data_IF_792431207352
#
_entry.id   IF_792431207352
#
_cell.length_a   1.000
_cell.length_b   1.000
_cell.length_c   1.000
_cell.angle_alpha   90.00
_cell.angle_beta   90.00
_cell.angle_gamma   90.00
#
_symmetry.space_group_name_H-M   'P 1'
#
loop_
_entity.id
_entity.type
_entity.pdbx_description
1 polymer ?
#
# COMPACT_ATOMS: atom_id res chain seq x y z
N UNK A 1 -30.07 10.29 63.68
CA UNK A 1 -30.83 9.62 62.90
C UNK A 1 -30.34 9.09 61.47
N UNK A 2 -30.21 7.43 61.94
CA UNK A 2 -30.45 6.17 61.67
C UNK A 2 -30.91 6.23 60.22
N UNK A 3 -30.84 5.26 59.23
CA UNK A 3 -30.17 4.21 59.60
C UNK A 3 -29.20 3.67 58.39
N UNK A 4 -28.82 2.69 58.24
CA UNK A 4 -28.23 0.98 57.77
C UNK A 4 -29.19 0.84 56.93
N UNK A 5 -28.60 0.26 56.05
CA UNK A 5 -29.07 -1.06 55.20
C UNK A 5 -28.19 -2.00 54.25
N UNK A 6 -27.89 -3.35 54.58
CA UNK A 6 -27.03 -4.01 54.41
C UNK A 6 -27.73 -4.87 53.75
N UNK A 7 -26.91 -5.52 52.66
CA UNK A 7 -27.47 -7.46 52.05
C UNK A 7 -27.90 -7.21 50.59
N UNK A 8 -27.29 -7.91 49.51
CA UNK A 8 -27.20 -9.10 50.10
C UNK A 8 -25.74 -9.93 48.68
N UNK A 9 -25.00 -10.91 49.14
CA UNK A 9 -24.64 -11.69 48.49
C UNK A 9 -25.35 -12.85 47.98
N UNK A 10 -25.75 -13.16 47.10
CA UNK A 10 -25.96 -14.39 46.53
C UNK A 10 -25.10 -15.47 45.73
N UNK A 11 -24.47 -15.89 46.19
CA UNK A 11 -23.73 -17.57 45.91
C UNK A 11 -24.19 -18.15 44.81
N UNK A 12 -24.00 -18.17 43.84
CA UNK A 12 -25.18 -19.53 42.82
C UNK A 12 -24.16 -21.04 42.73
N UNK A 13 -24.02 -21.51 43.71
CA UNK A 13 -23.51 -22.93 43.51
C UNK A 13 -24.14 -23.49 42.05
N UNK A 14 -23.27 -23.74 40.81
CA UNK A 14 -23.91 -25.11 40.09
C UNK A 14 -23.27 -26.18 40.13
N UNK A 15 -23.69 -27.23 40.51
CA UNK A 15 -23.29 -29.20 40.41
C UNK A 15 -23.22 -29.21 39.21
N UNK A 16 -21.95 -29.63 38.64
CA UNK A 16 -21.75 -30.89 38.14
C UNK A 16 -22.80 -31.84 38.64
N UNK A 17 -23.51 -32.71 37.37
CA UNK A 17 -23.76 -34.10 37.10
C UNK A 17 -22.37 -34.48 36.33
N UNK A 18 -21.48 -35.90 37.11
CA UNK A 18 -21.07 -36.94 36.08
C UNK A 18 -21.36 -37.97 35.53
N UNK A 19 -21.77 -38.21 34.42
CA UNK A 19 -22.14 -39.47 33.84
C UNK A 19 -20.91 -39.90 33.01
N UNK A 20 -21.22 -41.48 33.51
CA UNK A 20 -20.39 -42.65 33.70
C UNK A 20 -21.42 -43.22 32.70
N UNK A 21 -20.27 -43.57 30.89
CA UNK A 21 -20.66 -44.52 30.07
C UNK A 21 -19.73 -45.02 29.30
N UNK A 22 -19.84 -46.24 29.71
CA UNK A 22 -19.51 -47.52 28.80
C UNK A 22 -19.06 -47.60 27.25
N UNK A 23 -17.75 -48.15 27.49
CA UNK A 23 -17.25 -48.45 26.61
C UNK A 23 -17.57 -49.56 26.11
N UNK A 24 -18.06 -49.48 24.73
CA UNK A 24 -18.45 -51.11 23.74
C UNK A 24 -17.41 -50.95 22.93
N UNK A 25 -16.12 -51.71 22.78
CA UNK A 25 -15.63 -52.13 21.66
C UNK A 25 -16.53 -52.46 20.42
N UNK A 26 -16.59 -52.04 19.42
CA UNK A 26 -16.81 -53.00 17.97
C UNK A 26 -15.83 -52.32 17.24
N UNK A 27 -14.96 -53.47 16.88
CA UNK A 27 -13.77 -54.14 15.76
C UNK A 27 -14.20 -53.78 14.60
N UNK A 28 -14.01 -52.49 13.80
CA UNK A 28 -14.54 -52.68 12.49
C UNK A 28 -12.69 -52.35 11.87
N UNK A 29 -12.81 -53.27 10.85
CA UNK A 29 -12.29 -53.85 10.29
C UNK A 29 -11.58 -51.74 9.21
N UNK A 30 -10.28 -51.84 9.57
CA UNK A 30 -9.97 -50.31 8.98
C UNK A 30 -9.71 -50.85 7.08
N UNK A 31 -10.39 -50.44 6.29
CA UNK A 31 -10.27 -50.20 4.45
C UNK A 31 -9.81 -48.65 4.92
N UNK A 32 -8.63 -48.97 3.73
CA UNK A 32 -7.90 -47.75 4.11
C UNK A 32 -8.22 -46.99 2.71
N UNK A 33 -9.19 -46.02 2.22
CA UNK A 33 -9.44 -45.45 1.53
C UNK A 33 -8.11 -45.04 0.31
N UNK A 34 -8.24 -45.37 -0.78
CA UNK A 34 -7.08 -44.75 -2.04
C UNK A 34 -7.42 -43.13 -2.13
N UNK A 35 -6.03 -42.65 -2.24
CA UNK A 35 -6.32 -41.69 -1.93
C UNK A 35 -6.88 -41.48 -3.82
N UNK A 36 -8.85 -40.29 -3.66
CA UNK A 36 -9.36 -39.76 -4.71
C UNK A 36 -8.11 -38.59 -4.96
N UNK A 37 -7.59 -38.48 -6.28
CA UNK A 37 -7.03 -37.45 -6.94
C UNK A 37 -7.89 -36.23 -6.80
N UNK A 38 -8.57 -35.28 -6.05
CA UNK A 38 -9.15 -34.11 -5.99
C UNK A 38 -7.98 -32.90 -6.65
N UNK A 39 -8.44 -32.91 -7.76
CA UNK A 39 -7.67 -31.44 -8.52
C UNK A 39 -8.10 -30.39 -7.82
N UNK A 40 -7.35 -29.69 -7.15
CA UNK A 40 -7.48 -28.28 -6.66
C UNK A 40 -8.26 -27.81 -7.59
N UNK A 41 -8.96 -26.60 -7.65
CA UNK A 41 -9.29 -25.95 -9.04
C UNK A 41 -8.12 -25.23 -8.81
N UNK A 42 -7.82 -24.56 -10.62
CA UNK A 42 -6.31 -24.12 -11.02
C UNK A 42 -6.10 -22.95 -10.36
N UNK A 43 -5.12 -22.67 -9.83
CA UNK A 43 -4.03 -21.53 -9.77
C UNK A 43 -4.05 -21.16 -11.14
N UNK A 44 -4.45 -19.31 -11.25
CA UNK A 44 -4.26 -19.05 -12.44
C UNK A 44 -2.52 -18.89 -12.50
N UNK A 45 -2.19 -19.82 -13.25
CA UNK A 45 -0.79 -19.64 -14.17
C UNK A 45 -0.27 -18.43 -14.55
N UNK A 46 0.49 -17.87 -13.81
CA UNK A 46 1.10 -16.72 -13.92
C UNK A 46 2.62 -17.18 -15.16
N UNK A 47 1.43 -16.86 -16.67
CA UNK A 47 2.36 -16.88 -17.88
C UNK A 47 3.28 -15.68 -17.97
N UNK A 48 4.79 -16.11 -17.13
CA UNK A 48 5.75 -14.88 -17.82
C UNK A 48 5.83 -14.99 -18.93
N UNK A 49 5.48 -14.49 -19.83
CA UNK A 49 6.16 -14.55 -21.11
C UNK A 49 6.88 -13.01 -21.83
N UNK A 50 7.93 -13.36 -21.23
CA UNK A 50 9.06 -11.98 -21.57
C UNK A 50 9.09 -11.42 -23.04
N UNK A 51 8.21 -10.27 -23.12
CA UNK A 51 8.23 -10.14 -24.71
C UNK A 51 9.63 -9.36 -24.48
N UNK A 52 10.38 -9.19 -25.43
CA UNK A 52 11.69 -8.74 -25.83
C UNK A 52 11.22 -7.14 -25.87
N UNK A 53 12.47 -6.54 -24.91
CA UNK A 53 12.50 -5.25 -25.09
C UNK A 53 12.72 -4.60 -26.51
N UNK A 54 12.36 -3.61 -26.50
CA UNK A 54 11.82 -3.02 -27.91
C UNK A 54 13.66 -1.52 -27.77
N UNK A 55 14.17 -2.16 -29.06
CA UNK A 55 15.37 -0.96 -28.93
C UNK A 55 14.89 0.14 -28.61
N UNK A 56 14.35 0.96 -27.08
CA UNK A 56 14.39 2.21 -27.13
C UNK A 56 16.23 2.64 -27.03
N UNK A 57 16.53 3.82 -27.41
CA UNK A 57 17.80 4.14 -27.44
C UNK A 57 18.46 4.46 -25.48
N UNK A 58 18.81 3.77 -25.57
CA UNK A 58 19.96 4.06 -24.35
C UNK A 58 20.43 4.88 -24.12
N UNK A 59 20.49 6.13 -23.53
CA UNK A 59 21.26 7.18 -23.20
C UNK A 59 20.69 7.26 -21.89
N UNK A 60 20.48 6.05 -20.81
CA UNK A 60 20.54 7.11 -19.66
C UNK A 60 21.04 6.17 -18.58
N UNK A 61 21.57 6.23 -17.30
CA UNK A 61 22.46 5.57 -16.27
C UNK A 61 21.31 4.30 -15.64
N UNK A 62 19.87 4.45 -16.08
CA UNK A 62 18.31 3.82 -15.13
C UNK A 62 18.23 2.66 -15.46
N UNK A 63 18.13 1.50 -14.83
CA UNK A 63 17.46 0.48 -14.34
C UNK A 63 16.78 0.04 -15.63
N UNK A 64 16.70 -1.12 -16.25
CA UNK A 64 16.11 -1.74 -17.75
C UNK A 64 14.25 -2.09 -17.30
N UNK A 65 13.56 -0.90 -18.59
CA UNK A 65 12.17 -1.41 -17.72
C UNK A 65 11.74 -3.09 -18.85
N UNK A 66 11.06 -3.44 -18.26
CA UNK A 66 10.77 -4.67 -18.72
C UNK A 66 9.02 -4.15 -18.40
N UNK A 67 8.12 -4.99 -19.49
CA UNK A 67 6.65 -5.56 -19.07
C UNK A 67 6.23 -6.52 -18.64
N UNK A 68 5.67 -7.19 -18.04
CA UNK A 68 4.77 -8.22 -17.50
C UNK A 68 3.45 -8.11 -17.91
N UNK A 69 2.49 -9.01 -18.60
CA UNK A 69 1.48 -9.50 -18.74
C UNK A 69 0.67 -9.66 -18.02
N UNK A 70 -0.63 -9.07 -16.90
CA UNK A 70 -1.33 -9.41 -16.19
C UNK A 70 -2.86 -8.94 -16.41
N UNK A 71 -3.51 -9.70 -16.24
CA UNK A 71 -5.04 -9.89 -17.11
C UNK A 71 -4.89 -9.41 -18.26
N UNK A 72 -4.17 -9.26 -18.97
CA UNK A 72 -3.90 -8.37 -20.27
C UNK A 72 -3.56 -7.39 -20.49
N UNK A 73 -3.20 -6.72 -19.25
CA UNK A 73 -2.54 -5.77 -19.63
C UNK A 73 -1.30 -5.73 -19.65
N UNK A 74 -0.27 -5.07 -19.76
CA UNK A 74 0.99 -4.24 -19.61
C UNK A 74 1.63 -3.77 -18.75
N UNK A 75 2.24 -3.93 -18.01
CA UNK A 75 2.30 -3.84 -16.22
C UNK A 75 4.38 -3.81 -16.75
N UNK A 76 4.18 -1.99 -16.44
CA UNK A 76 5.92 -1.80 -15.99
C UNK A 76 6.74 -2.36 -15.14
N UNK A 77 7.44 -2.89 -15.57
CA UNK A 77 8.79 -3.82 -14.02
C UNK A 77 10.04 -2.93 -14.81
N UNK A 78 10.80 -2.94 -13.55
CA UNK A 78 12.18 -2.59 -13.74
C UNK A 78 13.10 -3.73 -12.56
N UNK A 79 14.39 -3.85 -12.88
CA UNK A 79 15.09 -5.14 -13.09
C UNK A 79 15.72 -4.40 -11.47
N UNK A 80 15.78 -3.56 -11.32
CA UNK A 80 16.60 -3.07 -9.64
C UNK A 80 15.77 -1.88 -9.71
N UNK A 81 15.50 -0.85 -8.01
CA UNK A 81 15.37 -0.01 -7.61
C UNK A 81 16.73 1.18 -8.85
N UNK A 82 16.23 2.62 -8.89
CA UNK A 82 17.22 3.66 -9.58
C UNK A 82 18.26 3.77 -8.75
N UNK A 83 19.14 4.12 -9.02
CA UNK A 83 20.53 4.33 -8.51
C UNK A 83 20.03 6.59 -7.88
N UNK A 84 20.47 6.55 -6.87
CA UNK A 84 20.15 7.49 -6.28
C UNK A 84 21.21 9.06 -7.17
N UNK A 85 20.46 9.90 -7.60
CA UNK A 85 20.71 10.75 -8.75
C UNK A 85 20.43 12.41 -8.47
N UNK A 86 19.69 12.00 -7.46
CA UNK A 86 19.12 13.65 -6.91
C UNK A 86 20.15 14.50 -6.05
N UNK A 87 20.09 15.30 -5.87
CA UNK A 87 20.83 16.52 -5.56
C UNK A 87 19.44 16.57 -3.70
N UNK A 88 20.53 15.91 -2.90
CA UNK A 88 19.60 16.45 -1.49
C UNK A 88 19.47 17.71 -0.91
N UNK A 89 20.19 18.62 -1.44
CA UNK A 89 20.37 20.51 -1.25
C UNK A 89 19.43 21.04 -2.22
N UNK A 90 18.44 20.32 -3.30
CA UNK A 90 17.76 21.34 -3.85
C UNK A 90 16.44 20.83 -3.51
N UNK A 91 15.47 21.71 -3.88
CA UNK A 91 14.34 21.67 -3.66
C UNK A 91 13.67 21.19 -5.01
N UNK A 92 12.82 19.86 -4.59
CA UNK A 92 11.62 19.44 -5.72
C UNK A 92 10.61 19.67 -5.52
N UNK A 93 9.71 19.73 -6.58
CA UNK A 93 8.25 19.88 -6.25
C UNK A 93 7.71 18.88 -7.12
N UNK A 94 6.09 18.43 -6.93
CA UNK A 94 5.28 17.36 -7.73
C UNK A 94 4.38 18.13 -8.03
N UNK A 95 3.53 18.23 -9.20
CA UNK A 95 2.30 18.16 -9.44
C UNK A 95 1.58 17.19 -9.74
N UNK A 96 0.90 16.38 -8.99
CA UNK A 96 0.36 15.58 -9.66
C UNK A 96 -1.06 16.07 -9.74
N UNK A 97 -1.65 15.66 -10.85
CA UNK A 97 -2.68 15.94 -12.03
C UNK A 97 -3.60 14.45 -11.42
N UNK A 98 -5.18 14.93 -11.59
CA UNK A 98 -5.60 13.99 -11.06
C UNK A 98 -7.20 14.28 -12.00
N UNK A 99 -8.11 13.74 -12.40
CA UNK A 99 -9.49 13.89 -12.87
C UNK A 99 -10.38 14.28 -11.57
N UNK A 100 -10.07 14.49 -10.18
CA UNK A 100 -10.58 15.39 -9.36
C UNK A 100 -10.18 17.16 -9.21
N UNK A 101 -8.94 16.83 -9.45
CA UNK A 101 -8.16 18.13 -9.66
C UNK A 101 -6.90 17.97 -9.09
N UNK A 102 -5.52 18.45 -9.12
CA UNK A 102 -4.09 18.49 -8.52
C UNK A 102 -3.71 18.91 -7.11
N UNK A 103 -2.55 18.30 -6.82
CA UNK A 103 -1.80 18.34 -5.43
C UNK A 103 -0.47 18.73 -5.80
N UNK A 104 -0.46 19.87 -5.20
CA UNK A 104 1.17 19.86 -6.04
C UNK A 104 2.16 19.24 -3.95
N UNK A 105 2.68 19.11 -4.35
CA UNK A 105 4.24 18.16 -3.66
C UNK A 105 5.46 18.76 -3.34
N UNK A 106 5.85 19.37 -1.99
CA UNK A 106 7.36 19.36 -1.91
C UNK A 106 7.58 18.07 -0.98
N UNK A 107 9.15 17.79 -2.00
CA UNK A 107 9.52 16.45 -1.44
C UNK A 107 10.91 16.57 -0.44
N UNK A 108 11.16 16.12 0.28
CA UNK A 108 12.39 15.58 1.80
C UNK A 108 13.94 15.53 0.83
N UNK A 109 14.10 15.47 0.25
CA UNK A 109 15.29 15.16 -0.71
C UNK A 109 16.49 14.65 0.38
N UNK A 110 16.51 15.51 1.41
CA UNK A 110 17.30 15.45 2.65
C UNK A 110 17.26 14.43 3.38
N UNK A 111 16.07 13.30 3.93
CA UNK A 111 15.75 13.20 4.80
C UNK A 111 15.04 11.61 4.31
N UNK A 112 14.92 11.72 3.34
CA UNK A 112 14.33 10.67 2.48
C UNK A 112 14.59 10.33 0.65
N UNK A 113 16.50 10.42 0.79
CA UNK A 113 16.84 10.11 -0.84
C UNK A 113 16.42 9.61 -1.68
N UNK A 114 16.12 8.45 -1.39
CA UNK A 114 15.93 7.40 -1.58
C UNK A 114 14.82 6.92 -2.25
N UNK A 115 13.87 7.65 -1.27
CA UNK A 115 12.41 7.08 -1.62
C UNK A 115 11.76 8.65 -2.78
N UNK A 116 12.38 9.97 -2.31
CA UNK A 116 12.47 11.03 -3.47
C UNK A 116 12.63 10.23 -4.65
N UNK A 117 14.15 9.79 -5.13
CA UNK A 117 14.88 9.72 -5.74
C UNK A 117 14.09 8.73 -7.14
N UNK A 118 13.59 7.71 -5.85
CA UNK A 118 12.57 6.98 -6.54
C UNK A 118 11.29 7.16 -6.85
N UNK A 119 10.27 7.85 -6.56
CA UNK A 119 9.06 8.06 -7.17
C UNK A 119 9.37 9.59 -8.48
N UNK A 120 10.77 10.68 -7.99
CA UNK A 120 10.78 11.03 -9.49
C UNK A 120 11.42 10.55 -10.70
N UNK A 121 11.76 9.36 -10.29
CA UNK A 121 12.38 8.31 -11.47
C UNK A 121 11.19 8.10 -11.79
N UNK A 122 9.64 7.32 -10.89
CA UNK A 122 9.10 6.46 -11.46
C UNK A 122 8.40 8.01 -12.15
N UNK A 123 7.99 8.77 -11.88
CA UNK A 123 7.19 9.85 -12.07
C UNK A 123 7.54 10.34 -14.04
N UNK A 124 8.80 10.67 -13.82
CA UNK A 124 9.80 11.35 -15.32
C UNK A 124 9.74 9.84 -15.96
N UNK A 125 9.16 8.47 -15.64
CA UNK A 125 9.23 7.51 -16.79
C UNK A 125 7.66 7.31 -17.18
N UNK A 126 6.91 7.80 -16.91
CA UNK A 126 5.52 7.95 -16.92
C UNK A 126 4.86 6.67 -16.33
N UNK A 127 5.59 6.08 -15.26
CA UNK A 127 5.43 5.04 -14.51
C UNK A 127 3.44 5.71 -13.60
N UNK A 128 3.33 6.49 -13.29
CA UNK A 128 2.28 6.83 -12.17
C UNK A 128 1.10 7.13 -13.30
N UNK A 129 1.12 7.38 -14.34
CA UNK A 129 0.45 7.82 -15.80
C UNK A 129 -0.92 6.31 -15.94
N UNK A 130 -2.18 7.30 -15.63
CA UNK A 130 -3.49 6.28 -15.68
C UNK A 130 -3.92 5.42 -14.66
N UNK A 131 -2.94 5.20 -13.37
CA UNK A 131 -2.85 4.92 -12.61
C UNK A 131 -3.91 5.41 -11.65
N UNK A 132 -4.62 4.46 -10.49
CA UNK A 132 -5.24 5.48 -10.30
C UNK A 132 -5.30 4.98 -8.51
N UNK A 133 -6.27 5.66 -7.63
CA UNK A 133 -6.29 5.57 -6.00
C UNK A 133 -6.93 4.73 -5.54
N UNK A 134 -6.16 3.61 -5.82
CA UNK A 134 -7.09 2.04 -5.48
C UNK A 134 -7.15 1.56 -3.93
N UNK A 135 -7.25 2.40 -2.97
CA UNK A 135 -7.79 3.08 -1.62
C UNK A 135 -7.73 3.94 -1.37
N UNK A 136 -9.06 4.32 -0.36
CA UNK A 136 -8.96 6.01 0.02
C UNK A 136 -9.79 5.64 1.02
N UNK A 137 -9.68 6.17 2.71
CA UNK A 137 -10.56 6.12 3.81
C UNK A 137 -10.69 7.58 4.29
N UNK A 138 -11.78 8.08 4.67
CA UNK A 138 -12.36 9.31 5.13
C UNK A 138 -11.11 9.01 6.41
N UNK A 139 -10.93 10.50 6.97
CA UNK A 139 -10.07 10.92 8.01
C UNK A 139 -9.13 9.89 7.91
N UNK A 140 -8.17 9.12 7.32
CA UNK A 140 -7.42 8.77 6.96
C UNK A 140 -6.20 8.55 6.05
N UNK A 141 -6.25 8.30 4.96
CA UNK A 141 -5.50 8.43 3.87
C UNK A 141 -5.92 8.32 2.59
N UNK A 142 -5.35 8.75 1.13
CA UNK A 142 -5.50 8.93 -0.31
C UNK A 142 -4.01 7.48 -0.35
N UNK A 143 -4.46 6.27 -1.02
CA UNK A 143 -3.38 5.61 -1.33
C UNK A 143 -3.27 4.90 -2.79
N UNK A 144 -2.16 5.10 -3.77
CA UNK A 144 -1.97 4.93 -4.98
C UNK A 144 -0.90 4.47 -5.11
N UNK A 145 -0.19 4.70 -6.99
CA UNK A 145 0.65 3.74 -7.41
C UNK A 145 0.89 2.22 -7.55
N UNK A 146 -0.12 1.70 -7.42
CA UNK A 146 -0.08 0.30 -7.80
C UNK A 146 -0.42 0.37 -9.25
N UNK A 147 -0.03 -0.46 -10.43
CA UNK A 147 0.19 -0.28 -11.69
C UNK A 147 -0.62 -1.62 -11.85
N UNK A 148 -1.30 -2.23 -10.93
CA UNK A 148 -2.81 -3.58 -11.05
C UNK A 148 -3.82 -2.64 -10.04
N UNK A 149 -3.70 -1.71 -9.60
CA UNK A 149 -4.83 -1.46 -9.33
C UNK A 149 -4.99 -2.39 -7.69
N UNK A 150 -4.65 -3.25 -7.08
CA UNK A 150 -5.20 -4.39 -6.65
C UNK A 150 -4.89 -3.88 -5.06
N UNK A 151 -3.39 -3.43 -5.14
CA UNK A 151 -3.04 -3.06 -3.79
C UNK A 151 -1.63 -4.05 -3.47
N UNK A 152 -1.35 -4.81 -4.14
CA UNK A 152 -0.34 -5.33 -4.23
C UNK A 152 0.45 -5.57 -5.04
N UNK A 153 0.39 -4.62 -6.60
CA UNK A 153 1.55 -4.58 -7.39
C UNK A 153 2.65 -3.71 -7.20
N UNK A 154 3.34 -3.65 -7.86
CA UNK A 154 4.50 -2.61 -7.22
C UNK A 154 5.74 -2.81 -9.18
N UNK A 155 7.06 -1.62 -8.94
CA UNK A 155 7.67 -1.40 -9.46
C UNK A 155 8.39 -2.93 -10.41
N UNK A 156 8.45 -4.02 -9.30
CA UNK A 156 9.18 -5.01 -9.99
C UNK A 156 10.69 -4.87 -8.41
N UNK A 157 10.85 -4.26 -8.08
CA UNK A 157 12.07 -3.93 -7.21
C UNK A 157 11.53 -3.97 -5.58
N UNK A 158 12.17 -3.96 -4.22
CA UNK A 158 12.20 -3.14 -3.57
C UNK A 158 13.38 -2.41 -2.62
N UNK A 159 13.26 -1.39 -2.11
CA UNK A 159 14.09 -1.01 -1.08
C UNK A 159 13.84 -0.42 0.62
N UNK A 160 14.84 -0.27 1.20
CA UNK A 160 14.34 -0.20 2.58
C UNK A 160 14.19 1.41 3.02
N UNK A 161 13.88 1.45 4.33
CA UNK A 161 12.93 2.12 5.06
C UNK A 161 14.22 3.82 5.63
N UNK A 162 13.41 4.86 5.37
CA UNK A 162 14.29 5.64 5.88
C UNK A 162 13.34 6.62 6.50
N UNK A 163 13.48 6.02 8.02
CA UNK A 163 13.01 7.47 8.80
C UNK A 163 13.63 8.09 9.87
N UNK A 164 13.61 9.55 9.80
CA UNK A 164 13.93 10.89 10.64
C UNK A 164 12.83 10.83 11.85
N UNK A 165 13.87 10.54 12.97
CA UNK A 165 13.19 11.07 14.43
C UNK A 165 12.20 12.36 14.43
N UNK A 166 12.77 13.67 13.71
CA UNK A 166 11.84 14.57 13.47
C UNK A 166 10.44 14.94 12.60
N UNK A 167 10.52 13.54 11.72
CA UNK A 167 9.92 13.61 10.80
C UNK A 167 8.48 13.07 11.03
N UNK A 168 7.37 13.14 11.59
CA UNK A 168 6.51 12.17 12.04
C UNK A 168 5.09 12.80 11.29
N UNK A 169 4.09 12.01 11.39
CA UNK A 169 3.13 12.17 10.79
C UNK A 169 1.52 12.68 11.33
N UNK A 170 2.39 14.14 12.13
CA UNK A 170 1.71 14.94 13.02
C UNK A 170 0.48 16.38 11.99
N UNK A 171 0.69 16.55 10.98
CA UNK A 171 -0.01 16.96 10.36
C UNK A 171 -0.48 16.19 9.36
N UNK A 172 -1.65 16.37 8.50
CA UNK A 172 -2.73 16.17 7.51
C UNK A 172 -1.28 16.63 6.18
N UNK A 173 -1.37 15.94 4.97
CA UNK A 173 -1.58 15.71 3.49
C UNK A 173 0.32 15.58 4.23
N UNK A 174 0.75 14.79 4.80
CA UNK A 174 2.52 14.20 4.21
C UNK A 174 2.11 12.93 2.89
N UNK A 175 3.43 13.05 2.85
CA UNK A 175 3.10 12.12 1.64
C UNK A 175 4.22 10.66 1.95
N UNK A 176 3.80 9.87 2.01
CA UNK A 176 4.60 8.51 2.49
C UNK A 176 4.72 7.48 1.89
N UNK A 177 5.83 6.44 1.71
CA UNK A 177 5.82 4.85 1.53
C UNK A 177 4.61 3.94 1.67
N UNK A 178 3.54 3.81 1.14
CA UNK A 178 3.15 2.18 1.70
C UNK A 178 3.73 1.13 1.40
N UNK A 179 4.25 0.14 2.09
CA UNK A 179 4.85 -0.97 2.49
C UNK A 179 3.99 -2.30 3.07
N UNK A 180 4.26 -3.12 2.66
CA UNK A 180 4.14 -4.25 3.33
C UNK A 180 4.92 -5.11 4.67
N UNK A 181 5.29 -4.63 5.46
CA UNK A 181 6.45 -4.87 6.28
C UNK A 181 7.72 -3.90 5.98
N UNK A 182 9.00 -3.63 7.06
CA UNK A 182 9.82 -3.22 6.73
C UNK A 182 10.66 -3.84 5.95
N UNK A 183 11.32 -2.66 5.02
CA UNK A 183 12.01 -2.85 4.01
C UNK A 183 11.47 -3.43 2.39
N UNK A 184 10.07 -2.69 2.10
CA UNK A 184 9.25 -3.32 1.07
C UNK A 184 8.74 -2.06 0.68
N UNK A 185 9.23 -0.77 0.62
CA UNK A 185 8.89 0.08 -0.44
C UNK A 185 9.10 -0.08 -1.89
N UNK A 186 7.88 0.58 -2.62
CA UNK A 186 8.08 0.08 -3.98
C UNK A 186 7.32 1.60 -5.00
N UNK A 187 6.58 1.66 -5.57
CA UNK A 187 5.65 2.17 -5.99
C UNK A 187 4.63 2.85 -5.72
N UNK A 188 4.08 2.03 -4.81
CA UNK A 188 2.65 2.60 -3.75
C UNK A 188 3.31 3.48 -2.94
N UNK A 189 2.18 4.62 -2.47
CA UNK A 189 2.38 5.85 -1.37
C UNK A 189 1.23 6.18 -0.93
N UNK A 190 1.02 6.62 -0.14
CA UNK A 190 -0.27 7.40 0.40
C UNK A 190 -0.31 8.88 0.49
N UNK A 191 -1.07 9.45 1.07
CA UNK A 191 -1.19 11.03 1.72
C UNK A 191 -2.16 10.67 2.45
N UNK A 192 -2.07 11.49 3.98
CA UNK A 192 -2.75 11.44 5.01
C UNK A 192 -3.93 12.98 4.79
N UNK A 193 -4.82 12.47 5.28
CA UNK A 193 -5.88 13.82 5.28
C UNK A 193 -5.70 14.31 6.97
N UNK A 194 -5.73 13.93 7.58
CA UNK A 194 -5.47 14.02 9.11
C UNK A 194 -4.32 13.39 9.69
N UNK A 195 -3.82 14.07 10.84
CA UNK A 195 -2.61 13.74 11.57
C UNK A 195 -3.04 11.94 11.95
N UNK A 196 -1.40 11.13 11.44
CA UNK A 196 -2.03 9.91 11.91
C UNK A 196 -0.22 9.54 12.29
N UNK A 197 -0.20 9.59 14.20
CA UNK A 197 0.86 9.44 14.19
C UNK A 197 1.37 7.99 15.11
N UNK A 198 0.07 7.10 15.02
CA UNK A 198 0.25 5.54 14.76
C UNK A 198 1.21 5.04 13.65
N UNK A 199 1.21 5.87 12.27
CA UNK A 199 2.20 5.45 11.23
C UNK A 199 3.50 5.96 11.47
N UNK A 200 4.18 6.92 13.05
CA UNK A 200 5.14 6.83 12.67
C UNK A 200 6.40 6.11 13.17
N UNK A 201 7.65 5.45 12.16
CA UNK A 201 8.83 4.81 12.33
C UNK A 201 8.02 3.31 11.65
N UNK A 202 7.19 3.24 10.81
CA UNK A 202 6.36 2.59 10.24
C UNK A 202 6.46 2.56 8.74
N UNK A 203 6.39 3.89 8.21
CA UNK A 203 6.00 4.22 7.22
C UNK A 203 7.19 5.34 6.51
N UNK A 204 7.79 5.71 5.50
CA UNK A 204 9.12 6.97 5.30
C UNK A 204 8.07 7.58 4.56
N UNK A 205 8.51 8.60 5.34
CA UNK A 205 7.26 9.97 5.05
C UNK A 205 8.64 10.67 3.61
N UNK A 206 8.29 10.97 2.76
CA UNK A 206 9.47 11.57 1.86
C UNK A 206 8.56 12.84 1.37
N UNK A 207 7.29 13.42 1.41
CA UNK A 207 7.22 14.85 0.91
C UNK A 207 5.77 15.47 2.02
N UNK A 208 5.29 16.59 1.83
CA UNK A 208 4.34 17.20 2.21
C UNK A 208 3.46 17.79 1.32
N UNK A 209 2.28 17.77 1.22
CA UNK A 209 1.50 18.32 0.26
C UNK A 209 1.52 20.06 0.69
N UNK A 210 1.63 20.89 -0.15
CA UNK A 210 2.08 22.38 -0.11
C UNK A 210 0.43 22.98 -0.87
N UNK A 211 -0.15 22.38 -1.64
CA UNK A 211 -1.29 22.51 -2.36
C UNK A 211 -2.53 21.99 -2.79
N UNK A 212 -3.70 21.97 -2.73
CA UNK A 212 -4.85 20.71 -3.11
C UNK A 212 -4.61 19.93 -1.88
N UNK A 213 -4.82 20.62 -0.56
CA UNK A 213 -5.43 19.09 0.69
C UNK A 213 -6.55 18.78 0.72
N UNK A 214 -7.37 20.33 -0.01
CA UNK A 214 -9.06 20.07 0.17
C UNK A 214 -9.08 18.95 -1.82
N UNK A 215 -8.28 18.41 -2.57
CA UNK A 215 -8.37 17.56 -3.34
C UNK A 215 -8.15 16.44 -3.28
N UNK A 216 -7.24 16.34 -2.13
CA UNK A 216 -6.63 15.00 -1.11
C UNK A 216 -7.97 14.50 -0.16
N UNK A 217 -8.60 15.62 0.11
CA UNK A 217 -9.58 15.54 1.43
C UNK A 217 -10.76 15.07 0.62
N UNK A 218 -11.12 15.53 -0.78
CA UNK A 218 -12.58 15.35 -1.70
C UNK A 218 -12.41 14.07 -2.12
N UNK A 219 -11.01 13.23 -2.84
CA UNK A 219 -11.02 11.75 -2.63
C UNK A 219 -10.97 10.96 -1.90
N UNK A 220 -10.53 11.37 -0.26
CA UNK A 220 -10.84 10.21 0.72
C UNK A 220 -12.46 10.58 0.98
N UNK A 221 -12.90 10.99 0.86
CA UNK A 221 -14.53 11.25 0.74
C UNK A 221 -15.79 10.50 -0.44
N UNK A 222 -14.53 9.76 -1.15
CA UNK A 222 -15.07 9.39 -2.68
C UNK A 222 -15.84 8.18 -2.11
N UNK A 223 -17.28 7.77 -2.55
CA UNK A 223 -18.05 6.70 -2.49
C UNK A 223 -17.14 5.53 -2.60
N UNK A 224 -17.11 4.08 -1.88
CA UNK A 224 -16.06 2.98 -1.72
C UNK A 224 -17.17 1.98 -1.90
N UNK A 225 -16.55 0.80 -2.72
CA UNK A 225 -17.23 -0.52 -1.94
C UNK A 225 -15.93 -1.23 -1.23
N UNK A 226 -15.80 -2.71 -1.83
CA UNK A 226 -14.85 -3.71 -0.96
C UNK A 226 -13.63 -2.86 -0.89
N UNK A 227 -12.95 -3.33 0.30
CA UNK A 227 -11.40 -3.08 0.50
C UNK A 227 -11.27 -1.28 -0.04
N UNK A 228 -12.43 -0.94 0.55
CA UNK A 228 -11.94 0.70 0.59
C UNK A 228 -11.71 1.68 -1.20
N UNK A 229 -11.99 0.32 -2.24
CA UNK A 229 -11.67 0.88 -3.20
C UNK A 229 -12.85 2.08 -3.93
N UNK A 230 -12.61 3.32 -4.46
CA UNK A 230 -13.55 4.18 -5.05
C UNK A 230 -14.29 3.24 -6.09
N UNK A 231 -15.42 3.52 -6.00
CA UNK A 231 -16.44 2.95 -6.88
C UNK A 231 -16.22 3.62 -8.78
N UNK A 232 -15.93 5.01 -8.50
CA UNK A 232 -15.84 5.29 -9.42
C UNK A 232 -13.97 5.88 -9.69
N UNK A 233 -13.43 5.41 -10.58
CA UNK A 233 -11.92 5.51 -10.25
C UNK A 233 -11.69 6.50 -10.41
N UNK A 234 -10.61 7.01 -9.64
CA UNK A 234 -10.24 8.17 -9.48
C UNK A 234 -8.55 8.42 -10.39
N UNK A 235 -8.27 8.65 -10.91
CA UNK A 235 -7.01 8.54 -11.76
C UNK A 235 -5.86 9.17 -11.52
N UNK A 236 -5.08 9.14 -11.71
CA UNK A 236 -3.46 10.08 -11.79
C UNK A 236 -3.44 10.18 -13.30
N UNK A 237 -4.16 11.67 -13.48
CA UNK A 237 -3.62 11.73 -15.01
C UNK A 237 -2.36 11.93 -15.35
N UNK A 238 -1.18 12.18 -14.58
CA UNK A 238 -0.10 12.43 -14.86
C UNK A 238 0.68 12.73 -13.63
N UNK A 239 2.28 13.05 -13.55
CA UNK A 239 2.89 13.75 -12.77
C UNK A 239 3.91 14.48 -13.36
N UNK A 240 3.84 15.99 -12.78
CA UNK A 240 4.94 16.96 -13.19
C UNK A 240 6.06 16.97 -12.08
N UNK A 241 7.60 16.63 -12.35
CA UNK A 241 8.84 16.88 -11.76
C UNK A 241 9.44 18.20 -11.84
N UNK A 242 9.41 19.37 -10.98
CA UNK A 242 10.16 20.71 -10.94
C UNK A 242 11.02 20.41 -10.32
N UNK A 243 12.45 20.72 -10.02
CA UNK A 243 13.52 21.03 -9.59
C UNK A 243 13.96 22.28 -9.38
N UNK A 244 14.04 23.01 -8.85
CA UNK A 244 14.40 24.46 -8.51
C UNK A 244 15.63 24.28 -7.35
N UNK A 245 16.06 25.66 -7.67
CA UNK A 245 18.02 25.30 -7.47
C UNK A 245 17.85 25.57 -5.98
#
# INVERSE_FOLDING_TARGET
>A
MHGYGILSYMKMKFLLPICLLMIALVACVLETPEPQNTTTPDSPSLTVTALNSEPGTASGSGPVKQYVVMNGERIPQYASAPPVTIDPNARYVALIKTNLGNMEVEFFPAQAPVAVNNFIFLANDGFYDGLIFHRVIPSFMIQGGDPTGTGTGGPGYKFQDEFVPDLTFDQPGRLAMANAGPGTNGSQFFVTTVPTPHLNGAHTIFGQITQGQEVTNAISLATTGALDRPSTPIVIQGIEITKNP
#
